data_IF_592327460526
#
_entry.id   IF_592327460526
#
_cell.length_a   1.000
_cell.length_b   1.000
_cell.length_c   1.000
_cell.angle_alpha   90.00
_cell.angle_beta   90.00
_cell.angle_gamma   90.00
#
_symmetry.space_group_name_H-M   'P 1'
#
loop_
_entity.id
_entity.type
_entity.pdbx_description
1 polymer ?
#
# COMPACT_ATOMS: atom_id res chain seq x y z
N UNK A 1 -12.79 -3.14 -10.99
CA UNK A 1 -11.12 -3.27 -10.09
C UNK A 1 -10.95 -2.34 -8.97
N UNK A 2 -11.37 -3.05 -7.69
CA UNK A 2 -11.03 -2.46 -6.48
C UNK A 2 -9.83 -2.37 -6.10
N UNK A 3 -8.79 -1.72 -6.59
CA UNK A 3 -7.42 -1.57 -6.46
C UNK A 3 -7.00 -0.60 -5.54
N UNK A 4 -7.71 0.18 -4.68
CA UNK A 4 -7.71 0.57 -3.46
C UNK A 4 -7.57 0.02 -2.26
N UNK A 5 -8.16 -1.49 -2.67
CA UNK A 5 -8.31 -2.07 -1.15
C UNK A 5 -6.96 -2.52 -1.62
N UNK A 6 -6.30 -3.17 -2.43
CA UNK A 6 -4.87 -3.96 -2.64
C UNK A 6 -3.96 -3.11 -2.04
N UNK A 7 -3.93 -1.44 -2.22
CA UNK A 7 -3.00 -0.59 -1.65
C UNK A 7 -2.92 -0.67 -0.38
N UNK A 8 -4.32 -0.55 -0.02
CA UNK A 8 -4.38 0.24 1.35
C UNK A 8 -4.90 -0.93 2.43
N UNK A 9 -5.09 -2.02 2.70
CA UNK A 9 -5.92 -3.38 3.41
C UNK A 9 -4.79 -3.28 4.16
N UNK A 10 -3.51 -3.53 3.74
CA UNK A 10 -2.71 -4.40 4.85
C UNK A 10 -2.13 -3.30 5.42
N UNK A 11 -1.71 -2.64 4.85
CA UNK A 11 -0.79 -1.05 5.45
C UNK A 11 -1.61 -0.79 6.93
N UNK A 12 -2.76 -0.26 6.57
CA UNK A 12 -4.08 0.30 7.09
C UNK A 12 -4.23 -0.60 8.79
N UNK A 13 -3.99 -2.05 8.57
CA UNK A 13 -4.35 -2.52 9.62
C UNK A 13 -3.56 -3.25 10.49
N UNK A 14 -2.20 -2.77 10.18
CA UNK A 14 -0.52 -2.59 10.42
C UNK A 14 -0.45 -1.35 11.33
N UNK A 15 -1.28 -0.13 11.02
CA UNK A 15 -1.18 1.26 11.48
C UNK A 15 -2.05 0.88 12.58
N UNK A 16 -3.36 0.61 12.14
CA UNK A 16 -4.69 -0.04 13.30
C UNK A 16 -4.02 -0.57 14.66
N UNK A 17 -3.07 -1.05 14.18
CA UNK A 17 -3.02 -2.63 15.32
C UNK A 17 -1.70 -1.54 15.79
N UNK A 18 -1.05 -0.52 15.68
CA UNK A 18 0.39 0.06 16.36
C UNK A 18 1.61 -0.34 16.02
N UNK A 19 1.60 -1.25 14.84
CA UNK A 19 2.55 -1.87 14.25
C UNK A 19 3.54 -1.04 13.23
N UNK A 20 3.02 -0.06 12.73
CA UNK A 20 3.57 1.32 11.75
C UNK A 20 3.16 2.58 12.25
N UNK A 21 3.90 3.60 12.37
CA UNK A 21 4.06 4.78 12.33
C UNK A 21 3.22 5.71 11.08
N UNK A 22 2.91 6.63 11.16
CA UNK A 22 2.97 7.57 10.01
C UNK A 22 3.65 7.31 8.81
N UNK A 23 4.85 7.33 9.35
CA UNK A 23 5.71 7.67 7.83
C UNK A 23 6.10 6.07 7.24
N UNK A 24 5.83 4.90 8.21
CA UNK A 24 6.12 3.77 7.64
C UNK A 24 4.62 3.43 6.54
N UNK A 25 3.40 3.32 7.41
CA UNK A 25 2.63 3.69 6.63
C UNK A 25 2.51 4.28 5.52
N UNK A 26 2.93 5.69 5.34
CA UNK A 26 3.09 6.48 4.27
C UNK A 26 4.06 5.75 3.02
N UNK A 27 5.11 5.06 3.56
CA UNK A 27 5.84 4.49 2.67
C UNK A 27 5.74 2.87 2.20
N UNK A 28 4.77 2.24 3.20
CA UNK A 28 4.25 1.38 2.39
C UNK A 28 3.08 0.85 1.70
N UNK A 29 2.30 2.43 1.71
CA UNK A 29 1.09 2.46 0.38
C UNK A 29 1.73 3.09 -0.84
N UNK A 30 3.10 4.36 -0.80
CA UNK A 30 3.84 4.57 -1.98
C UNK A 30 4.33 3.09 -2.82
N UNK A 31 4.79 2.28 -1.57
CA UNK A 31 5.79 1.16 -2.63
C UNK A 31 4.35 0.16 -2.89
N UNK A 32 3.18 -0.14 -2.86
CA UNK A 32 2.28 -0.70 -3.50
C UNK A 32 1.86 -0.13 -4.45
N UNK A 33 1.67 1.17 -4.84
CA UNK A 33 1.28 1.75 -5.36
C UNK A 33 2.52 1.86 -6.84
N UNK A 34 3.79 2.15 -6.17
CA UNK A 34 4.64 1.51 -7.13
C UNK A 34 4.86 0.18 -7.87
N UNK A 35 4.65 -0.62 -7.24
CA UNK A 35 4.31 -1.98 -7.50
C UNK A 35 3.21 -2.43 -8.31
N UNK A 36 2.58 -1.75 -8.52
CA UNK A 36 1.14 -1.62 -9.38
C UNK A 36 1.65 -0.92 -10.66
N UNK A 37 1.98 0.23 -10.61
CA UNK A 37 2.45 0.63 -11.58
C UNK A 37 3.19 0.10 -12.71
N UNK A 38 3.93 -0.37 -12.22
CA UNK A 38 5.05 -1.33 -12.76
C UNK A 38 4.73 -2.67 -13.33
N UNK A 39 3.56 -3.53 -12.64
CA UNK A 39 2.23 -4.72 -13.41
C UNK A 39 1.42 -4.23 -14.51
N UNK A 40 1.23 -2.35 -14.48
CA UNK A 40 0.45 -2.22 -15.65
C UNK A 40 1.42 -1.63 -16.87
N UNK A 41 2.42 -1.11 -16.41
CA UNK A 41 3.40 -1.03 -17.59
C UNK A 41 3.98 -2.31 -17.96
N UNK A 42 4.02 -3.28 -17.29
CA UNK A 42 4.82 -4.61 -17.88
C UNK A 42 3.44 -5.47 -18.70
N UNK A 43 2.41 -4.64 -18.93
CA UNK A 43 0.86 -5.44 -19.75
C UNK A 43 0.94 -4.43 -21.31
#
# INVERSE_FOLDING_TARGET
FTVGRTIFSEPSRRWLHGELNDNDLINAVSQNYLRLIRYWRER
#
